data_IF_299782103906
#
_entry.id   IF_299782103906
#
_cell.length_a   1.000
_cell.length_b   1.000
_cell.length_c   1.000
_cell.angle_alpha   90.00
_cell.angle_beta   90.00
_cell.angle_gamma   90.00
#
_symmetry.space_group_name_H-M   'P 1'
#
loop_
_entity.id
_entity.type
_entity.pdbx_description
1 polymer ?
#
# COMPACT_ATOMS: atom_id res chain seq x y z
N UNK A 1 -29.49 24.34 -14.89
CA UNK A 1 -28.21 23.92 -14.84
C UNK A 1 -27.53 23.32 -13.95
N UNK A 2 -27.13 22.10 -14.35
CA UNK A 2 -26.54 21.07 -13.21
C UNK A 2 -24.65 21.48 -13.16
N UNK A 3 -24.67 22.40 -12.19
CA UNK A 3 -22.97 22.42 -12.31
C UNK A 3 -22.18 20.84 -11.80
N UNK A 4 -21.60 20.63 -13.02
CA UNK A 4 -20.41 19.44 -12.68
C UNK A 4 -19.70 19.69 -11.99
N UNK A 5 -19.98 19.28 -10.45
CA UNK A 5 -18.86 19.11 -9.72
C UNK A 5 -18.23 18.82 -10.21
N UNK A 6 -16.99 19.60 -10.55
CA UNK A 6 -15.19 18.65 -10.89
C UNK A 6 -15.32 18.39 -9.98
N UNK A 7 -15.18 16.81 -9.63
CA UNK A 7 -14.90 15.68 -8.64
C UNK A 7 -13.46 16.08 -8.56
N UNK A 8 -13.25 16.71 -7.78
CA UNK A 8 -11.62 16.92 -6.92
C UNK A 8 -11.07 15.25 -6.53
N UNK A 9 -10.22 14.84 -7.69
CA UNK A 9 -9.70 13.56 -7.64
C UNK A 9 -8.34 13.61 -5.92
N UNK A 10 -8.91 13.35 -4.71
CA UNK A 10 -8.27 13.75 -4.10
C UNK A 10 -7.62 11.88 -3.69
N UNK A 11 -8.49 10.80 -3.53
CA UNK A 11 -8.14 9.44 -3.48
C UNK A 11 -7.62 8.84 -4.73
N UNK A 12 -6.79 8.71 -5.13
CA UNK A 12 -6.22 8.53 -6.40
C UNK A 12 -5.77 6.98 -6.03
N UNK A 13 -5.91 5.67 -7.37
CA UNK A 13 -5.16 4.44 -7.61
C UNK A 13 -4.25 4.29 -7.50
N UNK A 14 -3.00 5.49 -7.51
CA UNK A 14 -1.52 5.41 -7.75
C UNK A 14 -1.23 6.14 -6.54
N UNK A 15 -1.60 6.65 -5.36
CA UNK A 15 -1.59 6.42 -3.70
C UNK A 15 -2.10 5.45 -3.25
N UNK A 16 -2.90 4.35 -3.84
CA UNK A 16 -2.88 3.15 -3.10
C UNK A 16 -2.64 1.88 -3.75
N UNK A 17 -2.54 0.87 -2.54
CA UNK A 17 -2.49 -0.48 -2.71
C UNK A 17 -3.34 -0.86 -3.96
N UNK A 18 -3.78 -1.78 -4.69
CA UNK A 18 -4.23 -2.13 -5.80
C UNK A 18 -5.64 -2.65 -5.13
N UNK A 19 -5.41 -3.57 -3.61
CA UNK A 19 -6.34 -4.04 -3.15
C UNK A 19 -7.07 -3.12 -2.29
N UNK A 20 -6.98 -2.02 -2.55
CA UNK A 20 -7.27 -0.43 -1.57
C UNK A 20 -9.09 -0.34 -2.37
N UNK A 21 -10.00 -0.41 -2.23
CA UNK A 21 -11.52 0.04 -3.39
C UNK A 21 -11.62 1.38 -2.59
N UNK A 22 -12.07 1.87 -3.51
CA UNK A 22 -12.15 3.58 -3.42
C UNK A 22 -13.41 4.06 -4.39
N UNK A 23 -14.37 4.85 -3.47
CA UNK A 23 -15.86 4.67 -3.50
C UNK A 23 -15.74 6.03 -4.83
N UNK A 24 -17.12 5.82 -5.47
CA UNK A 24 -17.36 6.69 -6.70
C UNK A 24 -17.32 8.18 -6.73
N UNK A 25 -17.48 8.59 -5.47
CA UNK A 25 -17.23 10.01 -5.26
C UNK A 25 -15.78 10.36 -4.54
N UNK A 26 -14.77 9.41 -4.37
CA UNK A 26 -13.19 9.65 -4.16
C UNK A 26 -13.22 10.21 -2.68
N UNK A 27 -14.58 9.67 -1.90
CA UNK A 27 -13.87 9.99 -0.08
C UNK A 27 -13.77 8.99 0.32
N UNK A 28 -14.21 7.92 0.23
CA UNK A 28 -14.98 6.66 0.42
C UNK A 28 -13.62 5.23 0.76
N UNK A 29 -13.21 4.51 1.36
CA UNK A 29 -12.45 3.81 0.82
C UNK A 29 -12.64 2.44 1.53
N UNK A 30 -12.28 1.24 1.59
CA UNK A 30 -12.12 -0.14 2.17
C UNK A 30 -11.40 -1.35 1.28
N UNK A 31 -10.56 -2.00 2.13
CA UNK A 31 -10.20 -3.35 1.50
C UNK A 31 -10.92 -4.10 0.53
N UNK A 32 -11.01 -3.86 -0.52
CA UNK A 32 -11.34 -4.58 -2.04
C UNK A 32 -11.86 -6.23 -1.57
N UNK A 33 -10.99 -7.08 -1.07
CA UNK A 33 -10.95 -8.39 -0.64
C UNK A 33 -11.29 -8.80 0.74
N UNK A 34 -11.63 -7.89 1.26
CA UNK A 34 -12.02 -7.79 2.81
C UNK A 34 -12.84 -9.21 3.48
N UNK A 35 -13.25 -9.31 2.27
CA UNK A 35 -14.21 -10.83 2.86
C UNK A 35 -13.54 -12.22 2.27
N UNK A 36 -12.90 -12.05 1.30
CA UNK A 36 -12.06 -13.28 0.65
C UNK A 36 -10.56 -13.41 1.66
N UNK A 37 -10.31 -12.23 1.98
CA UNK A 37 -8.84 -11.82 2.84
C UNK A 37 -9.09 -10.91 3.52
N UNK A 38 -9.56 -11.71 5.34
CA UNK A 38 -9.77 -10.36 6.36
C UNK A 38 -8.77 -10.54 6.72
N UNK A 39 -7.44 -10.72 6.31
CA UNK A 39 -6.16 -10.20 7.29
C UNK A 39 -5.92 -9.44 6.40
N UNK A 40 -5.66 -8.95 5.14
CA UNK A 40 -5.24 -7.96 3.95
C UNK A 40 -5.55 -6.98 4.53
N UNK A 41 -4.42 -6.33 4.90
CA UNK A 41 -4.02 -4.61 5.40
C UNK A 41 -4.32 -3.80 4.08
N UNK A 42 -5.07 -2.79 3.38
CA UNK A 42 -4.94 -2.11 2.71
C UNK A 42 -4.50 -0.47 2.65
N UNK A 43 -3.69 -0.15 1.98
CA UNK A 43 -3.22 1.35 2.50
C UNK A 43 -3.51 2.68 1.09
N UNK A 44 -3.57 3.73 1.77
CA UNK A 44 -3.91 4.56 0.84
C UNK A 44 -3.61 6.20 1.19
N UNK A 45 -2.81 6.67 0.63
CA UNK A 45 -2.22 8.16 0.53
C UNK A 45 -2.93 9.00 -0.32
N UNK A 46 -3.85 10.15 0.23
CA UNK A 46 -4.18 11.51 -1.02
C UNK A 46 -3.12 11.68 -1.61
N UNK A 47 -3.82 12.44 -3.10
CA UNK A 47 -3.29 12.91 -4.06
C UNK A 47 -2.31 14.36 -3.44
N UNK A 48 -2.71 14.82 -2.53
CA UNK A 48 -2.23 16.28 -2.14
C UNK A 48 -1.97 16.04 -0.93
N UNK A 49 -0.51 16.37 -0.24
CA UNK A 49 -0.10 17.15 0.50
C UNK A 49 0.97 18.04 0.78
N UNK A 50 1.08 18.78 1.83
CA UNK A 50 1.57 20.27 2.34
C UNK A 50 2.64 19.96 3.22
N UNK A 51 3.36 21.38 2.92
CA UNK A 51 4.61 21.75 3.32
C UNK A 51 5.04 22.68 4.30
N UNK A 52 3.72 23.51 4.81
CA UNK A 52 3.92 24.42 5.83
C UNK A 52 2.09 24.81 6.14
N UNK A 53 2.22 25.87 6.70
CA UNK A 53 1.54 26.37 7.55
C UNK A 53 0.53 25.34 8.83
N UNK A 54 -1.04 25.60 9.28
CA UNK A 54 -1.36 24.40 9.83
C UNK A 54 -2.42 23.91 9.57
N UNK A 55 -2.63 22.70 8.97
CA UNK A 55 -3.64 22.15 7.88
C UNK A 55 -4.13 20.78 8.77
N UNK A 56 -5.04 20.51 8.58
CA UNK A 56 -5.69 19.42 8.72
C UNK A 56 -6.85 18.43 8.18
N UNK A 57 -6.83 16.98 8.28
CA UNK A 57 -7.69 16.52 7.55
C UNK A 57 -8.78 15.59 8.37
N UNK A 58 -9.79 15.16 8.20
CA UNK A 58 -10.76 14.27 9.09
C UNK A 58 -11.08 13.21 8.78
N UNK A 59 -11.26 11.81 9.30
CA UNK A 59 -11.52 10.67 8.84
C UNK A 59 -12.35 9.98 9.56
N UNK A 60 -13.23 9.50 9.21
CA UNK A 60 -14.41 8.65 10.05
C UNK A 60 -14.56 6.81 9.43
N UNK A 61 -14.30 6.34 10.57
CA UNK A 61 -14.19 4.96 10.60
C UNK A 61 -16.44 5.12 10.42
N UNK A 62 -16.29 4.03 9.14
CA UNK A 62 -17.71 3.79 8.53
C UNK A 62 -18.54 2.96 9.60
N UNK A 63 -17.71 2.07 9.19
CA UNK A 63 -18.20 0.23 9.56
C UNK A 63 -17.31 -0.90 9.51
N UNK A 64 -17.19 -1.43 10.76
CA UNK A 64 -16.64 -2.68 10.25
C UNK A 64 -17.29 -3.33 9.43
N UNK A 65 -16.18 -4.27 8.62
CA UNK A 65 -16.39 -5.32 7.43
C UNK A 65 -16.19 -6.89 7.86
N UNK A 66 -17.12 -7.43 8.65
CA UNK A 66 -17.01 -8.70 9.06
C UNK A 66 -17.73 -9.88 8.01
N UNK A 67 -16.56 -10.45 8.07
CA UNK A 67 -17.53 -11.85 7.44
C UNK A 67 -18.36 -12.64 7.81
N UNK A 68 -19.46 -13.04 7.44
CA UNK A 68 -20.92 -14.00 8.09
C UNK A 68 -20.53 -15.08 8.52
N UNK A 69 -19.36 -15.40 8.52
CA UNK A 69 -19.15 -17.09 8.59
C UNK A 69 -18.19 -17.52 9.50
N UNK A 70 -17.45 -16.08 10.41
CA UNK A 70 -16.30 -15.95 11.19
C UNK A 70 -16.65 -16.32 12.87
N UNK A 71 -18.03 -17.28 13.47
CA UNK A 71 -17.78 -17.30 14.52
C UNK A 71 -16.63 -18.09 15.39
N UNK A 72 -15.70 -18.59 14.70
CA UNK A 72 -15.08 -19.37 15.62
C UNK A 72 -13.34 -19.21 15.06
N UNK A 73 -13.03 -17.93 15.38
CA UNK A 73 -11.53 -17.61 15.28
C UNK A 73 -10.74 -16.40 16.07
N UNK A 74 -11.42 -16.55 17.48
CA UNK A 74 -11.22 -15.85 18.51
C UNK A 74 -9.34 -15.40 18.67
N UNK A 75 -8.77 -16.05 17.70
CA UNK A 75 -7.26 -15.27 17.75
C UNK A 75 -7.22 -14.15 17.00
N UNK A 76 -7.47 -13.93 15.71
CA UNK A 76 -6.83 -12.52 15.03
C UNK A 76 -7.57 -11.45 15.33
N UNK A 77 -7.41 -10.59 15.64
CA UNK A 77 -7.83 -9.10 15.22
C UNK A 77 -8.72 -8.74 14.26
N UNK A 78 -10.00 -8.66 14.64
CA UNK A 78 -11.10 -8.61 13.71
C UNK A 78 -11.17 -7.49 12.65
N UNK A 79 -10.29 -6.06 12.91
CA UNK A 79 -10.47 -4.89 12.15
C UNK A 79 -9.37 -4.37 12.68
N UNK A 80 -8.72 -3.22 12.02
CA UNK A 80 -7.53 -2.70 12.03
C UNK A 80 -7.43 -1.47 11.03
N UNK A 81 -7.25 -0.09 11.88
CA UNK A 81 -7.29 0.91 11.11
C UNK A 81 -6.09 1.77 11.84
N UNK A 82 -5.81 2.48 10.78
CA UNK A 82 -4.40 3.41 10.79
C UNK A 82 -4.77 4.82 10.19
N UNK A 83 -4.49 6.07 11.11
CA UNK A 83 -4.82 6.88 10.19
C UNK A 83 -3.74 7.81 10.60
N UNK A 84 -3.01 9.03 9.71
CA UNK A 84 -1.74 9.80 9.81
C UNK A 84 -1.87 10.29 8.48
N UNK A 85 -0.17 10.48 8.56
CA UNK A 85 0.76 11.36 7.58
C UNK A 85 1.87 10.46 7.36
N UNK A 86 2.51 10.51 5.95
CA UNK A 86 3.67 9.90 5.31
C UNK A 86 3.95 10.69 4.07
N UNK A 87 5.42 10.71 3.78
CA UNK A 87 5.86 11.27 2.59
C UNK A 87 5.53 9.63 1.44
N UNK A 88 5.94 10.72 0.19
CA UNK A 88 5.45 9.82 -1.22
C UNK A 88 6.42 8.60 -0.39
N UNK A 89 8.14 8.59 -0.35
CA UNK A 89 8.56 7.64 -0.61
C UNK A 89 8.40 6.44 0.69
N UNK A 90 7.96 6.67 0.90
CA UNK A 90 7.45 5.54 2.09
C UNK A 90 6.80 4.71 1.96
N UNK A 91 6.54 3.22 1.81
CA UNK A 91 5.33 2.09 1.73
C UNK A 91 3.82 2.81 2.19
N UNK A 92 3.10 2.36 1.80
CA UNK A 92 1.48 2.27 1.82
C UNK A 92 1.12 1.26 3.40
N UNK A 93 2.18 0.72 3.98
CA UNK A 93 1.94 0.14 5.08
C UNK A 93 1.94 1.43 6.45
N UNK A 94 0.80 2.01 6.48
CA UNK A 94 1.10 3.56 7.53
C UNK A 94 1.48 3.15 8.95
N UNK A 95 2.75 3.72 9.30
CA UNK A 95 3.20 3.27 10.67
C UNK A 95 4.46 2.76 10.41
N UNK A 96 4.67 2.09 9.51
CA UNK A 96 6.11 0.68 9.30
C UNK A 96 7.80 1.71 9.05
N UNK A 97 7.42 3.18 8.32
CA UNK A 97 8.74 3.09 8.12
C UNK A 97 9.19 4.39 8.30
N UNK A 98 9.65 5.24 8.71
CA UNK A 98 10.45 6.10 9.73
C UNK A 98 9.65 7.46 9.33
N UNK A 99 8.88 7.65 8.44
CA UNK A 99 8.74 9.38 7.50
C UNK A 99 6.75 8.48 7.45
N UNK A 100 6.74 7.81 8.33
CA UNK A 100 5.11 7.57 8.30
C UNK A 100 4.66 7.72 10.15
N UNK A 101 4.08 8.25 10.12
CA UNK A 101 3.04 8.66 11.04
C UNK A 101 1.65 8.23 11.27
N UNK A 102 1.37 7.53 12.16
CA UNK A 102 0.22 7.12 12.42
C UNK A 102 -0.39 6.93 13.80
N UNK A 103 -1.58 7.22 14.12
CA UNK A 103 -2.41 6.83 14.87
C UNK A 103 -3.33 5.71 14.54
N UNK A 104 -3.21 4.47 15.52
CA UNK A 104 -3.90 3.51 15.54
C UNK A 104 -5.45 3.18 16.35
N UNK A 105 -6.20 2.12 15.75
CA UNK A 105 -7.54 1.67 16.40
C UNK A 105 -7.15 1.50 17.81
N UNK A 106 -6.02 1.38 18.59
CA UNK A 106 -6.34 1.07 19.68
C UNK A 106 -5.54 1.97 20.77
N UNK A 107 -5.13 3.59 20.00
CA UNK A 107 -4.96 4.31 20.82
C UNK A 107 -3.30 4.81 20.95
N UNK A 108 -2.97 3.95 20.01
CA UNK A 108 -1.60 4.02 20.15
C UNK A 108 -0.75 5.24 19.04
N UNK A 109 0.03 5.89 18.45
CA UNK A 109 0.93 6.38 17.92
C UNK A 109 2.23 5.48 17.21
N UNK A 110 1.82 5.28 16.23
CA UNK A 110 3.39 4.33 15.14
C UNK A 110 3.92 5.17 14.17
N UNK A 111 5.03 4.89 14.52
CA UNK A 111 6.48 4.91 13.17
C UNK A 111 7.38 4.00 12.94
N UNK A 112 8.35 4.43 12.08
CA UNK A 112 9.32 3.18 11.93
C UNK A 112 8.81 1.20 12.53
N UNK A 113 8.02 1.02 12.25
CA UNK A 113 7.42 -0.26 12.88
C UNK A 113 7.36 -0.06 14.51
N UNK A 114 7.04 0.80 14.98
CA UNK A 114 7.14 0.81 16.21
C UNK A 114 5.87 1.40 17.47
N UNK A 115 5.37 1.03 18.06
CA UNK A 115 4.11 1.44 18.86
C UNK A 115 4.11 1.94 20.43
N UNK A 116 3.91 3.17 20.11
CA UNK A 116 3.67 3.66 21.98
C UNK A 116 2.54 3.86 22.13
N UNK A 117 1.61 3.89 23.11
CA UNK A 117 0.69 4.01 23.85
C UNK A 117 0.48 5.98 24.04
N UNK A 118 -0.10 6.34 23.67
CA UNK A 118 -0.93 7.31 23.31
C UNK A 118 -2.13 8.32 23.73
N UNK A 119 -3.08 7.74 23.30
CA UNK A 119 -4.59 8.40 23.17
C UNK A 119 -5.59 6.83 23.40
N UNK A 120 -6.71 7.18 23.07
CA UNK A 120 -7.22 6.58 23.43
C UNK A 120 -8.07 5.35 22.16
N UNK A 121 -8.58 4.56 22.12
CA UNK A 121 -9.37 3.06 21.26
C UNK A 121 -10.43 3.78 20.15
N UNK A 122 -10.19 3.55 19.19
CA UNK A 122 -11.51 4.20 18.26
C UNK A 122 -12.47 2.97 17.57
N UNK A 123 -13.85 3.22 17.38
CA UNK A 123 -14.63 2.54 17.35
C UNK A 123 -15.60 3.19 15.83
N UNK A 124 -16.58 2.11 16.10
CA UNK A 124 -17.66 2.81 14.24
C UNK A 124 -18.46 4.14 14.98
N UNK A 125 -17.94 4.83 13.64
CA UNK A 125 -18.91 5.60 13.59
C UNK A 125 -17.93 6.89 14.37
N UNK A 126 -16.73 6.69 15.40
CA UNK A 126 -15.74 7.70 15.58
C UNK A 126 -15.14 8.58 14.37
N UNK A 127 -14.50 9.72 14.45
CA UNK A 127 -13.80 10.74 13.75
C UNK A 127 -12.73 10.87 14.42
N UNK A 128 -11.64 11.08 13.48
CA UNK A 128 -9.99 11.67 13.72
C UNK A 128 -9.78 12.47 13.04
N UNK A 129 -9.74 13.35 13.50
CA UNK A 129 -8.89 14.33 13.16
C UNK A 129 -7.45 14.18 13.22
N UNK A 130 -6.72 14.77 12.55
CA UNK A 130 -5.22 14.48 11.95
C UNK A 130 -4.75 15.81 11.24
N UNK A 131 -3.87 16.84 12.42
CA UNK A 131 -3.08 18.16 11.82
C UNK A 131 -2.07 17.82 11.93
N UNK A 132 -1.20 18.66 10.98
CA UNK A 132 0.06 19.40 10.81
C UNK A 132 0.31 20.75 11.46
N UNK A 133 0.79 20.81 12.29
CA UNK A 133 1.85 22.50 12.30
C UNK A 133 2.81 22.53 12.17
N UNK A 134 3.37 23.49 10.99
CA UNK A 134 4.61 23.64 10.27
C UNK A 134 4.88 24.82 11.15
N UNK A 135 6.03 25.12 11.96
CA UNK A 135 6.82 26.23 12.34
C UNK A 135 7.60 26.68 11.24
N UNK A 136 8.49 27.82 11.37
CA UNK A 136 8.76 28.96 10.29
C UNK A 136 10.32 28.53 10.39
N UNK A 137 10.95 27.37 11.25
CA UNK A 137 12.23 27.09 11.32
C UNK A 137 11.61 25.69 10.27
N UNK A 138 10.51 25.07 10.14
CA UNK A 138 10.78 23.74 9.49
C UNK A 138 10.14 22.58 10.14
N UNK A 139 10.21 22.77 11.63
CA UNK A 139 9.82 21.58 12.53
C UNK A 139 8.24 21.37 12.11
N UNK A 140 7.72 20.22 12.91
CA UNK A 140 6.77 20.36 12.47
C UNK A 140 6.05 19.34 13.71
N UNK A 141 4.76 20.21 14.35
CA UNK A 141 3.90 18.58 15.21
C UNK A 141 3.04 18.28 14.53
N UNK A 142 2.38 17.15 14.64
CA UNK A 142 1.15 16.23 14.56
C UNK A 142 0.53 15.71 15.46
N UNK A 143 -0.52 16.19 15.52
CA UNK A 143 -1.47 16.06 16.69
C UNK A 143 -2.88 15.45 16.07
N UNK A 144 -3.77 14.70 17.33
CA UNK A 144 -5.27 13.81 16.51
C UNK A 144 -5.81 14.86 17.47
N UNK A 145 -7.17 14.45 17.26
CA UNK A 145 -8.28 14.50 17.52
C UNK A 145 -9.02 13.37 17.62
N UNK A 146 -10.15 13.45 19.01
CA UNK A 146 -11.25 12.17 18.27
C UNK A 146 -12.30 12.39 18.83
N UNK A 147 -13.49 12.90 17.52
CA UNK A 147 -14.79 13.26 17.88
C UNK A 147 -14.58 14.91 18.19
N UNK A 148 -14.17 15.74 18.13
CA UNK A 148 -13.49 16.93 18.45
C UNK A 148 -12.43 16.98 19.43
N UNK A 149 -12.20 16.50 20.55
CA UNK A 149 -11.62 16.69 21.28
C UNK A 149 -10.24 16.30 21.22
N UNK A 150 -9.15 17.55 21.72
CA UNK A 150 -7.93 17.25 21.32
C UNK A 150 -7.22 15.80 22.48
N UNK A 151 -6.89 15.10 21.52
CA UNK A 151 -5.94 13.73 22.32
C UNK A 151 -4.49 13.86 22.76
N UNK A 152 -3.45 15.07 21.69
CA UNK A 152 -2.34 15.61 22.42
C UNK A 152 -1.58 15.50 20.91
N UNK A 153 -0.11 15.94 20.88
CA UNK A 153 1.03 16.37 19.86
C UNK A 153 1.50 14.57 19.92
N UNK A 154 1.68 13.65 19.12
CA UNK A 154 2.21 12.17 18.93
C UNK A 154 3.04 12.77 18.77
N UNK A 155 3.22 13.22 17.52
CA UNK A 155 4.90 13.49 16.59
C UNK A 155 5.90 15.15 17.00
N UNK A 156 6.90 15.01 17.35
CA UNK A 156 7.51 16.23 17.47
C UNK A 156 8.53 16.25 15.86
N UNK A 157 8.72 16.44 14.99
CA UNK A 157 9.40 16.24 14.23
C UNK A 157 10.38 17.23 13.15
N UNK A 158 11.63 17.17 13.46
CA UNK A 158 13.24 18.58 14.09
C UNK A 158 12.79 18.33 12.56
N UNK A 159 13.14 20.08 12.24
CA UNK A 159 13.11 21.21 11.08
C UNK A 159 13.98 19.84 9.49
N UNK A 160 15.34 19.32 9.80
CA UNK A 160 15.87 18.82 8.71
C UNK A 160 15.32 17.11 8.51
N UNK A 161 14.56 16.40 9.42
CA UNK A 161 13.74 15.63 9.20
C UNK A 161 12.85 15.17 7.55
N UNK A 162 12.56 16.09 7.37
CA UNK A 162 11.43 15.98 5.94
C UNK A 162 11.99 16.42 4.69
N UNK A 163 13.39 17.30 5.11
CA UNK A 163 13.67 17.97 4.10
C UNK A 163 13.28 18.40 3.11
N UNK A 164 12.16 19.32 3.27
CA UNK A 164 11.02 19.28 2.40
C UNK A 164 10.21 18.44 1.23
N UNK A 165 9.70 17.27 1.72
CA UNK A 165 9.13 16.69 1.49
C UNK A 165 7.90 16.59 2.05
N UNK A 166 6.79 16.64 1.27
CA UNK A 166 5.60 17.05 1.55
C UNK A 166 4.80 16.21 2.86
N UNK A 167 4.25 16.27 3.13
CA UNK A 167 3.02 15.58 4.42
C UNK A 167 1.90 15.06 3.22
N UNK A 168 1.59 13.81 3.44
CA UNK A 168 0.34 13.37 2.86
C UNK A 168 -0.66 12.73 3.85
N UNK A 169 -1.98 12.81 3.72
CA UNK A 169 -2.76 12.02 4.80
C UNK A 169 -2.34 10.84 4.04
N UNK A 170 -2.84 9.93 5.03
CA UNK A 170 -2.46 8.74 4.77
C UNK A 170 -3.72 7.17 6.08
N UNK A 171 -4.32 6.53 5.08
CA UNK A 171 -4.87 5.53 5.72
C UNK A 171 -4.45 4.30 5.49
N UNK A 172 -4.50 2.98 5.84
CA UNK A 172 -4.04 2.05 6.44
C UNK A 172 -5.30 1.18 6.97
N UNK A 173 -5.93 0.10 6.43
CA UNK A 173 -7.22 -0.33 6.88
C UNK A 173 -7.42 -2.21 7.12
N UNK A 174 -8.02 -2.76 7.33
CA UNK A 174 -7.67 -4.38 7.63
C UNK A 174 -9.17 -4.10 8.03
N UNK A 175 -10.74 -4.82 7.39
CA UNK A 175 -11.79 -5.27 7.27
C UNK A 175 -12.44 -4.22 7.67
N UNK A 176 -12.11 -3.04 7.44
CA UNK A 176 -13.27 -1.94 7.85
C UNK A 176 -13.09 -1.11 6.73
N UNK A 177 -13.92 -0.01 6.62
CA UNK A 177 -14.87 1.18 6.01
C UNK A 177 -13.82 2.50 6.29
N UNK A 178 -13.29 2.98 5.49
CA UNK A 178 -13.23 5.08 6.19
C UNK A 178 -13.42 6.21 5.00
N UNK A 179 -14.52 6.99 5.55
CA UNK A 179 -14.62 8.45 4.79
C UNK A 179 -13.83 9.73 5.22
N UNK A 180 -13.09 9.95 4.26
CA UNK A 180 -12.87 11.24 4.49
C UNK A 180 -13.32 12.66 4.27
N UNK A 181 -13.69 13.58 5.02
CA UNK A 181 -14.19 15.13 4.48
C UNK A 181 -13.14 15.36 3.39
N UNK A 182 -13.56 15.36 2.12
CA UNK A 182 -12.71 16.02 0.81
C UNK A 182 -13.66 17.37 0.33
N UNK A 183 -15.19 17.46 0.61
CA UNK A 183 -15.89 18.45 0.19
C UNK A 183 -15.37 19.80 0.64
N UNK A 184 -14.45 20.74 0.10
CA UNK A 184 -14.50 21.89 0.55
C UNK A 184 -15.59 23.02 0.64
N UNK A 185 -17.04 22.77 0.24
CA UNK A 185 -17.77 23.44 0.99
C UNK A 185 -19.15 22.66 1.96
N UNK A 186 -18.49 21.35 2.02
CA UNK A 186 -19.02 21.06 3.55
C UNK A 186 -18.60 21.57 5.03
N UNK A 187 -19.45 21.48 5.75
CA UNK A 187 -18.83 22.25 7.25
C UNK A 187 -18.03 20.66 7.50
N UNK A 188 -16.84 21.24 8.70
CA UNK A 188 -16.26 20.28 9.48
C UNK A 188 -16.94 18.79 10.40
N UNK A 189 -16.67 17.73 10.69
CA UNK A 189 -17.34 17.46 11.30
C UNK A 189 -17.38 17.83 12.71
N UNK A 190 -16.70 18.19 12.94
CA UNK A 190 -15.70 18.76 14.67
C UNK A 190 -15.57 20.44 13.67
N UNK A 191 -15.74 21.34 14.63
CA UNK A 191 -14.71 23.01 14.32
C UNK A 191 -13.35 22.27 14.79
N UNK A 192 -12.94 22.95 13.76
CA UNK A 192 -11.68 22.97 13.60
C UNK A 192 -10.67 23.52 14.71
N UNK A 193 -9.77 23.36 15.12
CA UNK A 193 -8.55 23.81 16.23
C UNK A 193 -8.52 25.22 15.88
N UNK A 194 -8.20 26.34 16.46
CA UNK A 194 -7.95 27.54 15.95
C UNK A 194 -6.73 27.73 15.21
N UNK A 195 -6.79 28.39 13.90
CA UNK A 195 -5.55 28.35 13.51
C UNK A 195 -5.26 27.74 12.54
N UNK A 196 -6.14 25.97 12.17
CA UNK A 196 -6.16 25.23 11.34
C UNK A 196 -6.91 25.31 10.23
N UNK A 197 -6.75 25.08 9.14
CA UNK A 197 -7.54 24.87 8.03
C UNK A 197 -7.16 23.36 7.54
N UNK A 198 -8.77 23.35 6.89
CA UNK A 198 -8.63 21.72 6.45
C UNK A 198 -8.19 21.41 4.93
N UNK A 199 -7.47 20.45 4.52
CA UNK A 199 -6.57 20.55 3.30
C UNK A 199 -7.50 20.72 2.38
N UNK A 200 -8.87 20.24 1.83
CA UNK A 200 -9.94 20.15 1.42
C UNK A 200 -9.68 21.63 0.99
N UNK A 201 -10.04 22.46 1.83
CA UNK A 201 -10.43 23.66 1.95
C UNK A 201 -9.23 24.93 1.52
N UNK A 202 -7.73 24.31 1.53
CA UNK A 202 -6.75 24.92 1.19
C UNK A 202 -6.46 25.45 -0.48
N UNK A 203 -5.98 26.70 -0.77
CA UNK A 203 -6.01 27.21 -2.10
C UNK A 203 -4.67 26.33 -2.73
N UNK A 204 -5.14 26.20 -4.23
CA UNK A 204 -4.11 24.95 -5.08
C UNK A 204 -2.86 25.57 -4.44
N UNK A 205 -2.43 26.86 -4.85
CA UNK A 205 -1.00 27.00 -4.21
C UNK A 205 0.24 26.48 -3.10
N UNK A 206 -1.36 26.27 -1.75
CA UNK A 206 -0.63 25.51 -1.03
C UNK A 206 -0.45 24.55 -0.78
N UNK A 207 -1.16 23.47 -1.83
CA UNK A 207 -1.30 21.93 -1.97
C UNK A 207 0.13 21.31 -3.07
N UNK A 208 1.00 20.46 -2.69
CA UNK A 208 1.52 19.52 -3.51
C UNK A 208 0.68 18.59 -3.89
N UNK A 209 0.48 18.40 -4.98
CA UNK A 209 0.12 17.39 -5.89
C UNK A 209 1.32 16.27 -6.15
N UNK A 210 0.89 15.05 -5.63
CA UNK A 210 1.98 13.51 -5.47
C UNK A 210 1.65 13.54 -7.12
N UNK A 211 3.28 13.04 -7.92
CA UNK A 211 3.33 12.54 -9.11
C UNK A 211 2.33 11.89 -10.06
N UNK A 212 2.02 12.27 -10.68
CA UNK A 212 1.00 11.80 -11.53
C UNK A 212 1.49 10.33 -12.34
N UNK A 213 1.01 9.40 -12.27
CA UNK A 213 1.10 7.85 -12.85
C UNK A 213 1.13 8.02 -14.34
N UNK A 214 1.21 6.69 -15.45
CA UNK A 214 0.46 7.13 -17.26
C UNK A 214 -1.04 7.14 -16.65
N UNK A 215 -1.30 7.86 -17.89
CA UNK A 215 -2.97 8.03 -18.26
C UNK A 215 -3.71 7.36 -19.32
N UNK A 216 -2.70 6.48 -20.13
CA UNK A 216 -3.23 5.22 -20.76
C UNK A 216 -2.37 4.26 -20.54
N UNK A 217 -3.14 3.37 -20.81
CA UNK A 217 -2.51 2.05 -21.22
C UNK A 217 -1.21 1.67 -21.66
N UNK A 218 -1.28 2.50 -22.95
CA UNK A 218 -0.30 2.44 -23.69
C UNK A 218 1.04 2.53 -23.39
N UNK A 219 1.19 3.53 -22.27
CA UNK A 219 1.84 4.41 -21.59
C UNK A 219 2.06 3.50 -20.28
N UNK A 220 1.55 2.30 -20.25
CA UNK A 220 1.72 1.59 -19.10
C UNK A 220 2.41 0.13 -19.36
N UNK A 221 3.69 -0.10 -18.47
CA UNK A 221 4.40 -1.55 -18.32
C UNK A 221 3.94 -1.97 -17.60
N UNK A 222 4.28 -3.91 -18.06
CA UNK A 222 4.30 -4.74 -17.19
C UNK A 222 5.63 -5.95 -17.15
N UNK A 223 6.46 -5.91 -16.31
CA UNK A 223 7.98 -6.65 -16.20
C UNK A 223 7.39 -8.04 -15.36
N UNK A 224 6.79 -8.82 -16.15
CA UNK A 224 7.24 -10.68 -15.76
C UNK A 224 8.33 -11.32 -15.56
N UNK A 225 8.87 -10.92 -13.99
CA UNK A 225 10.13 -11.75 -13.66
C UNK A 225 9.67 -13.74 -13.79
N UNK A 226 10.60 -14.31 -14.39
CA UNK A 226 11.20 -15.72 -14.54
C UNK A 226 12.11 -15.57 -13.92
N UNK A 227 12.14 -16.72 -13.28
CA UNK A 227 13.15 -17.56 -12.75
C UNK A 227 12.77 -18.64 -11.06
N UNK A 228 13.77 -19.37 -11.16
CA UNK A 228 13.74 -20.16 -9.99
C UNK A 228 13.61 -19.55 -8.50
N UNK A 229 12.55 -20.17 -7.34
CA UNK A 229 13.10 -19.36 -6.23
C UNK A 229 14.34 -19.32 -5.29
N UNK A 230 14.72 -18.52 -4.94
CA UNK A 230 16.13 -17.83 -4.65
C UNK A 230 16.84 -17.50 -5.56
N UNK A 231 16.48 -17.44 -7.03
CA UNK A 231 17.39 -17.05 -8.37
C UNK A 231 17.85 -15.20 -8.02
N UNK A 232 17.52 -14.88 -7.57
CA UNK A 232 17.50 -13.31 -7.27
C UNK A 232 15.97 -12.27 -7.88
N UNK A 233 15.36 -12.79 -8.27
CA UNK A 233 14.14 -11.65 -8.80
C UNK A 233 13.70 -10.86 -8.07
N UNK A 234 13.29 -10.69 -6.91
CA UNK A 234 12.91 -9.95 -5.57
C UNK A 234 14.24 -8.88 -5.51
N UNK A 235 15.51 -9.57 -5.70
CA UNK A 235 16.25 -8.46 -5.69
C UNK A 235 16.69 -7.29 -6.85
N UNK A 236 16.55 -7.97 -8.23
CA UNK A 236 16.28 -7.67 -9.24
C UNK A 236 15.34 -6.52 -9.36
N UNK A 237 14.20 -6.82 -8.93
CA UNK A 237 12.98 -5.75 -8.98
C UNK A 237 13.07 -4.60 -8.48
N UNK A 238 13.77 -4.66 -6.94
CA UNK A 238 13.80 -3.68 -6.32
C UNK A 238 14.92 -3.25 -6.71
N UNK A 239 16.35 -3.44 -6.89
CA UNK A 239 17.37 -2.26 -8.08
C UNK A 239 16.71 -1.60 -8.81
N UNK A 240 15.90 -2.28 -9.77
CA UNK A 240 15.69 -1.61 -10.93
C UNK A 240 14.83 -0.56 -10.42
N UNK A 241 13.31 -0.46 -9.47
CA UNK A 241 12.46 0.10 -8.87
C UNK A 241 13.02 1.52 -8.01
N UNK A 242 14.32 0.86 -7.66
CA UNK A 242 15.55 2.35 -7.35
C UNK A 242 16.45 3.39 -8.69
N UNK A 243 16.44 2.11 -9.52
CA UNK A 243 17.06 2.94 -10.38
C UNK A 243 15.86 3.41 -11.44
N UNK A 244 14.92 3.58 -11.44
CA UNK A 244 13.68 3.86 -12.33
C UNK A 244 12.83 4.20 -11.34
N UNK A 245 13.02 5.35 -10.60
CA UNK A 245 11.62 6.14 -9.57
C UNK A 245 10.66 6.50 -9.87
N UNK A 246 10.87 7.29 -11.44
CA UNK A 246 9.59 8.07 -12.33
C UNK A 246 8.81 6.59 -12.56
N UNK A 247 8.97 5.89 -12.84
CA UNK A 247 8.12 4.76 -13.34
C UNK A 247 7.35 4.15 -12.33
N UNK A 248 7.87 4.49 -11.40
CA UNK A 248 6.41 3.80 -9.98
C UNK A 248 6.63 2.28 -9.86
N UNK A 249 6.85 1.49 -10.40
CA UNK A 249 6.65 0.14 -10.34
C UNK A 249 5.86 -0.15 -9.76
N UNK A 250 4.37 -1.04 -9.19
CA UNK A 250 4.09 -1.43 -7.94
C UNK A 250 4.67 -2.92 -8.63
N UNK A 251 5.48 -3.88 -7.02
CA UNK A 251 5.43 -4.55 -6.90
C UNK A 251 4.60 -6.01 -6.45
N UNK A 252 4.28 -6.72 -7.47
CA UNK A 252 3.14 -7.91 -7.23
C UNK A 252 3.72 -9.03 -7.00
N UNK A 253 4.09 -9.52 -5.76
CA UNK A 253 4.32 -10.82 -5.28
C UNK A 253 3.49 -11.35 -3.79
N UNK A 254 4.17 -12.45 -3.75
CA UNK A 254 3.59 -13.17 -2.28
C UNK A 254 4.18 -12.88 -1.13
N UNK A 255 5.23 -12.40 -1.16
CA UNK A 255 5.83 -11.59 -0.08
C UNK A 255 5.03 -10.21 0.00
N UNK A 256 5.01 -9.48 -0.83
CA UNK A 256 4.58 -8.04 -0.83
C UNK A 256 3.13 -7.99 -0.35
N UNK A 257 2.45 -9.19 -0.89
CA UNK A 257 0.79 -9.53 0.35
C UNK A 257 1.16 -9.57 1.59
N UNK A 258 2.04 -10.60 1.85
CA UNK A 258 2.04 -11.01 2.72
C UNK A 258 2.87 -10.18 3.96
N UNK A 259 3.92 -9.01 3.55
CA UNK A 259 3.75 -7.95 4.42
C UNK A 259 2.54 -7.04 5.08
N UNK A 260 1.71 -6.81 3.79
CA UNK A 260 0.56 -5.96 4.03
C UNK A 260 -0.76 -7.15 5.17
N UNK A 261 -0.13 -8.33 5.36
CA UNK A 261 -1.00 -9.40 6.78
C UNK A 261 -0.34 -9.12 7.94
N UNK A 262 0.78 -8.18 8.11
CA UNK A 262 1.15 -7.98 9.18
C UNK A 262 1.62 -9.03 10.54
N UNK A 263 0.77 -10.14 10.49
CA UNK A 263 1.24 -11.38 11.11
C UNK A 263 1.33 -12.62 10.15
N UNK A 264 2.58 -13.08 9.98
CA UNK A 264 2.97 -14.36 9.40
C UNK A 264 2.70 -15.82 9.32
N UNK A 265 2.17 -16.41 9.19
CA UNK A 265 1.86 -18.27 9.09
C UNK A 265 1.88 -18.82 7.73
N UNK A 266 1.77 -20.04 7.84
CA UNK A 266 1.67 -21.14 6.72
C UNK A 266 0.76 -21.14 5.90
N UNK A 267 -1.08 -20.84 6.72
CA UNK A 267 -2.06 -20.72 6.31
C UNK A 267 -2.32 -19.01 5.16
N UNK A 268 -1.32 -18.32 6.06
CA UNK A 268 -1.16 -16.73 5.29
C UNK A 268 -0.78 -16.14 4.01
N UNK A 269 0.67 -17.58 3.83
CA UNK A 269 0.89 -17.85 2.53
C UNK A 269 0.07 -18.18 1.96
N UNK A 270 -0.66 -19.57 1.67
CA UNK A 270 -1.46 -19.75 0.96
C UNK A 270 -2.83 -18.87 0.46
N UNK A 271 -3.06 -18.05 1.40
CA UNK A 271 -4.56 -16.87 1.20
C UNK A 271 -3.33 -15.91 0.89
N UNK A 272 -2.15 -14.76 0.55
CA UNK A 272 -1.51 -14.03 -0.35
C UNK A 272 -1.19 -14.75 -1.31
N UNK A 273 -1.17 -15.89 -1.77
CA UNK A 273 -0.90 -16.73 -3.41
C UNK A 273 -2.00 -16.83 -4.05
N UNK A 274 -3.17 -17.29 -3.32
CA UNK A 274 -4.24 -16.88 -3.89
C UNK A 274 -4.87 -15.18 -4.36
N UNK A 275 -4.90 -14.58 -3.36
CA UNK A 275 -4.81 -12.81 -3.64
C UNK A 275 -4.15 -12.71 -4.60
N UNK A 276 -3.35 -12.95 -4.44
CA UNK A 276 -2.22 -12.78 -6.10
C UNK A 276 -3.01 -12.65 -7.67
N UNK A 277 -3.42 -13.91 -7.01
CA UNK A 277 -4.72 -14.11 -8.63
C UNK A 277 -4.81 -13.06 -8.85
N UNK A 278 -5.94 -12.82 -7.86
CA UNK A 278 -7.01 -11.71 -8.30
C UNK A 278 -6.47 -10.25 -8.35
N UNK A 279 -5.67 -10.20 -7.81
CA UNK A 279 -4.58 -8.98 -7.74
C UNK A 279 -3.75 -8.93 -8.89
N UNK A 280 -3.78 -9.88 -9.56
CA UNK A 280 -2.89 -9.17 -10.83
C UNK A 280 -4.14 -9.03 -12.17
N UNK A 281 -5.41 -9.36 -11.79
CA UNK A 281 -6.59 -9.21 -12.52
C UNK A 281 -7.21 -8.04 -12.55
N UNK A 282 -6.95 -7.29 -11.19
CA UNK A 282 -6.94 -5.83 -10.96
C UNK A 282 -6.32 -5.00 -11.54
N UNK A 283 -4.97 -5.54 -11.60
CA UNK A 283 -3.82 -4.99 -11.95
C UNK A 283 -3.57 -4.72 -13.65
N UNK A 284 -4.18 -5.71 -14.51
CA UNK A 284 -4.40 -5.79 -15.30
C UNK A 284 -5.50 -4.57 -16.43
N UNK A 285 -6.24 -4.56 -15.54
CA UNK A 285 -7.39 -2.98 -15.45
C UNK A 285 -7.38 -1.64 -15.16
N UNK A 286 -5.96 -1.92 -14.49
CA UNK A 286 -5.88 -0.18 -13.63
C UNK A 286 -4.47 0.41 -14.40
N UNK A 287 -5.06 1.63 -14.67
CA UNK A 287 -3.41 1.48 -15.18
C UNK A 287 -2.12 2.34 -14.58
N UNK A 288 -0.90 1.70 -14.71
CA UNK A 288 0.13 1.83 -13.76
C UNK A 288 1.48 0.96 -14.33
N UNK A 289 2.24 1.03 -14.06
CA UNK A 289 3.22 0.15 -14.39
C UNK A 289 3.88 -0.83 -13.04
N UNK A 290 3.62 -1.98 -13.26
CA UNK A 290 3.66 -3.34 -12.62
C UNK A 290 5.06 -4.05 -12.38
N UNK A 291 5.40 -4.79 -11.84
CA UNK A 291 6.12 -6.07 -11.63
C UNK A 291 5.61 -7.55 -11.15
N UNK A 292 5.60 -8.42 -11.75
CA UNK A 292 5.25 -9.67 -11.42
C UNK A 292 6.13 -10.28 -10.99
N UNK A 293 6.46 -10.55 -9.54
CA UNK A 293 7.26 -11.12 -9.25
C UNK A 293 6.34 -12.58 -8.17
N UNK A 294 6.73 -13.34 -9.75
CA UNK A 294 6.69 -14.68 -9.02
C UNK A 294 7.66 -15.41 -10.41
N UNK A 295 7.82 -16.76 -9.59
CA UNK A 295 8.84 -17.57 -10.23
C UNK A 295 8.61 -17.87 -12.12
N UNK A 296 7.13 -17.80 -12.50
CA UNK A 296 6.57 -18.18 -14.34
C UNK A 296 6.99 -18.83 -15.33
N UNK A 297 7.86 -20.31 -14.67
CA UNK A 297 8.58 -20.79 -14.94
C UNK A 297 7.53 -21.67 -16.26
N UNK A 298 6.41 -21.89 -16.25
CA UNK A 298 5.46 -22.63 -17.08
C UNK A 298 5.48 -21.43 -17.86
N UNK A 299 5.50 -21.85 -19.15
CA UNK A 299 4.61 -20.96 -20.88
C UNK A 299 3.59 -20.93 -20.73
N UNK A 300 2.52 -21.61 -20.38
CA UNK A 300 0.97 -21.47 -20.30
C UNK A 300 0.70 -20.34 -19.12
N UNK A 301 1.21 -20.32 -18.32
CA UNK A 301 1.15 -19.37 -17.14
C UNK A 301 1.62 -18.21 -17.20
N UNK A 302 2.82 -18.01 -18.04
CA UNK A 302 3.50 -16.82 -18.25
C UNK A 302 2.42 -16.25 -19.65
N UNK A 303 2.05 -17.13 -20.79
CA UNK A 303 0.90 -16.68 -21.79
C UNK A 303 -0.06 -15.75 -21.25
N UNK A 304 -0.86 -16.87 -20.43
CA UNK A 304 -1.90 -16.21 -19.73
C UNK A 304 -1.63 -15.00 -18.95
N UNK A 305 -0.63 -14.35 -18.12
CA UNK A 305 -1.04 -13.33 -17.41
C UNK A 305 -0.65 -12.27 -18.51
N UNK A 306 0.41 -12.60 -19.25
CA UNK A 306 0.59 -11.51 -20.93
C UNK A 306 -0.48 -11.47 -21.41
N UNK A 307 -1.33 -12.13 -21.34
CA UNK A 307 -2.45 -12.01 -22.37
C UNK A 307 -3.68 -10.62 -21.51
N UNK A 308 -3.65 -10.90 -20.51
CA UNK A 308 -4.42 -10.29 -19.01
C UNK A 308 -4.09 -8.23 -19.29
N UNK A 309 -2.54 -8.30 -19.44
CA UNK A 309 -2.15 -6.79 -19.94
C UNK A 309 -2.18 -6.49 -21.66
N UNK A 310 -3.07 -7.07 -22.29
CA UNK A 310 -3.12 -6.17 -23.84
C UNK A 310 -3.33 -4.79 -23.71
N UNK A 311 -2.62 -3.78 -24.01
CA UNK A 311 -2.40 -2.45 -24.50
C UNK A 311 -1.07 -1.63 -23.61
N UNK A 312 -0.55 -2.88 -23.28
CA UNK A 312 0.34 -2.34 -22.17
C UNK A 312 1.76 -2.71 -23.25
N UNK A 313 3.15 -2.43 -22.52
CA UNK A 313 4.51 -2.15 -23.06
C UNK A 313 4.71 -3.75 -21.95
N UNK A 314 4.79 -5.06 -22.73
CA UNK A 314 5.03 -6.12 -22.31
C UNK A 314 6.47 -6.51 -22.05
N UNK A 315 7.17 -6.96 -21.06
CA UNK A 315 8.80 -7.19 -20.71
C UNK A 315 8.69 -8.83 -20.16
N UNK A 316 9.62 -9.23 -20.65
CA UNK A 316 9.92 -10.76 -19.70
C UNK A 316 11.67 -10.08 -19.35
N UNK A 317 11.12 -10.48 -17.88
CA UNK A 317 13.07 -10.30 -17.25
C UNK A 317 13.54 -12.10 -17.02
N UNK A 318 14.13 -12.62 -17.36
CA UNK A 318 15.10 -13.52 -17.09
C UNK A 318 15.77 -13.59 -16.23
N UNK A 319 15.88 -14.30 -14.91
CA UNK A 319 17.04 -13.84 -14.14
C UNK A 319 17.71 -15.69 -13.95
N UNK A 320 18.50 -16.10 -14.19
CA UNK A 320 18.87 -17.64 -14.34
C UNK A 320 20.60 -17.50 -13.85
N UNK A 321 20.82 -17.35 -12.67
CA UNK A 321 22.26 -17.86 -12.41
C UNK A 321 22.67 -18.97 -12.71
N UNK A 322 23.82 -19.58 -12.64
CA UNK A 322 24.75 -20.61 -12.55
C UNK A 322 24.01 -21.48 -11.22
N UNK A 323 24.02 -22.92 -11.63
CA UNK A 323 23.84 -23.92 -11.06
C UNK A 323 24.18 -24.16 -9.77
N UNK A 324 25.42 -24.04 -9.67
CA UNK A 324 26.59 -23.68 -8.16
C UNK A 324 25.94 -22.44 -8.09
N UNK A 325 25.95 -21.20 -8.20
CA UNK A 325 25.38 -19.86 -7.19
C UNK A 325 24.16 -20.15 -7.12
N UNK A 326 23.36 -21.05 -7.93
CA UNK A 326 21.76 -20.95 -7.06
C UNK A 326 21.94 -21.87 -6.21
N UNK A 327 22.37 -22.81 -5.97
CA UNK A 327 22.34 -24.16 -5.24
C UNK A 327 22.91 -23.27 -3.73
N UNK A 328 24.44 -22.29 -4.19
CA UNK A 328 24.92 -21.81 -3.15
C UNK A 328 23.77 -20.89 -2.20
N UNK A 329 22.60 -19.92 -3.12
CA UNK A 329 21.96 -19.20 -2.64
C UNK A 329 20.43 -19.79 -1.76
N UNK A 330 20.51 -20.89 -2.44
CA UNK A 330 19.12 -21.64 -1.88
C UNK A 330 19.72 -22.52 -0.48
N UNK A 331 20.85 -22.24 -0.94
CA UNK A 331 21.44 -23.31 1.29
C UNK A 331 21.28 -22.22 1.92
N UNK A 332 21.86 -20.90 1.36
CA UNK A 332 22.18 -20.01 2.56
C UNK A 332 20.53 -19.09 2.45
N UNK A 333 19.48 -19.25 2.19
CA UNK A 333 18.06 -18.96 1.89
C UNK A 333 17.67 -20.20 3.36
N UNK A 334 17.78 -21.27 3.47
CA UNK A 334 17.35 -22.25 4.10
C UNK A 334 18.32 -22.46 5.59
N UNK A 335 18.84 -21.95 5.48
CA UNK A 335 20.26 -21.47 6.91
C UNK A 335 19.53 -20.15 8.00
N UNK A 336 18.70 -19.39 7.02
CA UNK A 336 18.04 -18.14 7.32
C UNK A 336 16.88 -18.45 7.07
N UNK A 337 16.10 -18.95 9.01
CA UNK A 337 14.56 -19.06 9.03
C UNK A 337 14.24 -17.57 8.45
N UNK A 338 14.45 -16.54 7.61
CA UNK A 338 13.57 -15.54 7.87
C UNK A 338 12.84 -15.43 5.93
N UNK A 339 12.87 -16.83 5.45
CA UNK A 339 11.99 -17.00 4.33
C UNK A 339 11.86 -18.06 3.74
N UNK A 340 10.89 -18.35 3.88
CA UNK A 340 10.69 -19.46 3.80
C UNK A 340 10.03 -19.43 2.07
N UNK A 341 10.31 -20.30 1.20
CA UNK A 341 9.99 -20.99 0.08
C UNK A 341 8.52 -21.72 0.64
N UNK A 342 7.49 -21.06 -0.43
CA UNK A 342 6.39 -21.92 -0.85
C UNK A 342 6.51 -23.21 -0.84
N UNK A 343 5.99 -24.55 -0.90
CA UNK A 343 6.04 -26.07 -1.29
C UNK A 343 5.48 -25.99 -2.32
N UNK A 344 4.14 -25.23 -3.07
CA UNK A 344 3.50 -24.99 -4.31
C UNK A 344 5.40 -24.96 -4.94
N UNK A 345 6.15 -23.62 -5.15
CA UNK A 345 7.44 -23.14 -5.66
C UNK A 345 8.15 -24.71 -5.84
N UNK A 346 8.64 -25.07 -4.92
CA UNK A 346 9.52 -26.37 -5.01
C UNK A 346 8.78 -27.42 -5.22
N UNK A 347 7.45 -28.04 -5.25
CA UNK A 347 6.67 -28.74 -6.42
C UNK A 347 7.13 -28.84 -7.93
N UNK A 348 6.68 -27.06 -7.89
CA UNK A 348 7.09 -26.69 -9.24
C UNK A 348 8.46 -27.12 -9.90
N UNK A 349 9.37 -27.16 -9.06
CA UNK A 349 10.66 -27.29 -9.56
C UNK A 349 10.84 -28.78 -9.72
N UNK A 350 10.24 -29.97 -8.55
CA UNK A 350 10.47 -31.12 -8.55
C UNK A 350 9.98 -31.75 -10.34
N UNK A 351 9.29 -31.25 -11.03
CA UNK A 351 8.62 -31.12 -12.49
C UNK A 351 9.49 -30.61 -12.86
N UNK A 352 10.85 -30.45 -13.08
CA UNK A 352 11.74 -29.48 -14.06
C UNK A 352 13.14 -29.66 -14.07
N UNK A 353 13.80 -30.59 -14.76
CA UNK A 353 15.24 -30.59 -14.80
C UNK A 353 16.06 -29.17 -15.66
N UNK A 354 16.68 -28.58 -15.12
CA UNK A 354 17.43 -27.58 -15.22
C UNK A 354 17.91 -27.58 -17.08
N UNK A 355 17.87 -28.64 -17.85
CA UNK A 355 17.69 -28.64 -19.33
C UNK A 355 16.11 -28.34 -19.89
N UNK A 356 15.18 -29.02 -19.39
CA UNK A 356 13.96 -28.26 -19.55
C UNK A 356 13.17 -27.09 -19.14
N UNK A 357 13.83 -26.22 -18.06
CA UNK A 357 13.65 -24.76 -17.88
C UNK A 357 14.50 -24.23 -19.13
N UNK A 358 15.36 -24.35 -19.62
CA UNK A 358 16.05 -23.48 -21.25
C UNK A 358 15.09 -23.67 -22.19
N UNK A 359 14.82 -24.89 -22.49
CA UNK A 359 14.34 -24.88 -23.40
C UNK A 359 12.90 -24.67 -23.41
N UNK A 360 12.39 -24.50 -22.17
CA UNK A 360 10.75 -23.77 -22.20
C UNK A 360 10.84 -21.71 -22.05
N UNK A 361 12.09 -21.60 -22.01
CA UNK A 361 12.20 -20.28 -21.50
C UNK A 361 12.78 -19.53 -23.54
N UNK A 362 13.30 -20.30 -24.21
CA UNK A 362 13.65 -20.01 -25.22
C UNK A 362 12.94 -20.08 -26.13
N UNK A 363 11.85 -20.97 -26.08
CA UNK A 363 10.71 -20.79 -26.78
C UNK A 363 9.96 -20.28 -26.94
N UNK A 364 9.91 -19.67 -28.48
CA UNK A 364 9.60 -18.31 -29.28
C UNK A 364 7.88 -17.54 -28.96
#
# INVERSE_FOLDING_TARGET
KRKMKIKSNWIHVNGSHLHFEIGPDGSYGQPRFWAQFPSLWSGCRLTHGVLQGRVGFEVRLERKLLPTQLEEQEAMEPYGLRVGWSVSDTSLLLGEDDLSFAYDRHGNKMSGGKGEEFGEPLSEGDIVGCYASFATDGAVQLSFHKNGRFIGVAFSIGATVLQGRPLFPHVFCKSCAVRFLLDPTAPPWYPCPPGFTMLAALPPGQKVRATVAPSSRAQCEVLLMVGLPGSGKSHWSRIHMKQHPEKRYKLLGTEELLTCMIVTSNQLLQQASQCLTDLIKVAAQTPGNYILNQCNILFSARRHKLQLFTGFKRRVVVIFPSATEWKRRLLQHQMNDREQIPETALLKLQCLTPAYFIANITSK
#
